data_IF_901846852949
#
_entry.id   IF_901846852949
#
_cell.length_a   1.000
_cell.length_b   1.000
_cell.length_c   1.000
_cell.angle_alpha   90.00
_cell.angle_beta   90.00
_cell.angle_gamma   90.00
#
_symmetry.space_group_name_H-M   'P 1'
#
loop_
_entity.id
_entity.type
_entity.pdbx_description
1 polymer ?
#
# COMPACT_ATOMS: atom_id res chain seq x y z
N UNK A 1 -17.43 4.23 3.75
CA UNK A 1 -15.88 3.06 3.80
C UNK A 1 -15.80 2.02 4.91
N UNK A 2 -15.57 0.90 4.01
CA UNK A 2 -14.82 0.15 5.29
C UNK A 2 -13.60 0.43 6.05
N UNK A 3 -13.56 0.99 7.56
CA UNK A 3 -12.23 1.33 7.88
C UNK A 3 -11.38 0.07 7.92
N UNK A 4 -11.55 -1.27 8.20
CA UNK A 4 -11.42 -2.26 8.07
C UNK A 4 -10.26 -3.13 6.81
N UNK A 5 -11.20 -2.49 5.81
CA UNK A 5 -10.66 -2.57 4.65
C UNK A 5 -9.59 -1.08 4.35
N UNK A 6 -9.78 -0.52 4.47
CA UNK A 6 -8.91 0.98 4.56
C UNK A 6 -7.64 0.59 5.45
N UNK A 7 -7.71 0.23 6.64
CA UNK A 7 -6.90 -0.77 7.37
C UNK A 7 -5.69 -1.70 6.79
N UNK A 8 -6.55 -2.81 6.06
CA UNK A 8 -5.79 -3.42 5.21
C UNK A 8 -5.18 -3.35 3.73
N UNK A 9 -6.01 -2.19 3.24
CA UNK A 9 -5.40 -1.21 2.19
C UNK A 9 -4.19 -0.61 2.26
N UNK A 10 -4.13 -0.01 3.05
CA UNK A 10 -3.05 1.13 3.84
C UNK A 10 -1.79 0.40 4.38
N UNK A 11 -2.09 -0.71 5.29
CA UNK A 11 -0.89 -1.70 5.65
C UNK A 11 -0.27 -2.24 4.25
N UNK A 12 -0.98 -2.66 3.31
CA UNK A 12 -0.18 -3.15 1.99
C UNK A 12 0.27 -2.44 1.05
N UNK A 13 -0.15 -1.20 1.14
CA UNK A 13 0.73 0.10 -0.11
C UNK A 13 2.09 0.15 1.66
N UNK A 14 2.09 0.23 2.83
CA UNK A 14 3.17 0.25 4.13
C UNK A 14 4.14 -0.52 3.99
N UNK A 15 3.95 -1.69 3.36
CA UNK A 15 4.58 -3.03 3.90
C UNK A 15 5.14 -3.15 2.28
N UNK A 16 4.75 -2.83 0.96
CA UNK A 16 5.11 -3.00 -0.30
C UNK A 16 5.98 -1.91 -0.80
N UNK A 17 5.80 -0.46 0.38
CA UNK A 17 5.97 1.19 -0.31
C UNK A 17 5.74 1.23 -1.44
N UNK A 18 4.31 0.82 -1.59
CA UNK A 18 3.77 1.42 -2.85
C UNK A 18 2.74 2.88 -2.92
N UNK A 19 3.99 3.89 -3.40
CA UNK A 19 3.23 5.47 -3.46
C UNK A 19 2.58 5.34 -4.54
N UNK A 20 2.16 4.79 -5.61
CA UNK A 20 1.11 4.75 -6.82
C UNK A 20 -0.18 4.42 -6.36
N UNK A 21 -0.08 3.49 -5.42
CA UNK A 21 -0.71 2.48 -4.82
C UNK A 21 -2.02 3.73 -4.05
N UNK A 22 -1.51 4.86 -3.39
CA UNK A 22 -2.21 6.01 -2.96
C UNK A 22 -2.63 6.58 -4.12
N UNK A 23 -1.74 7.18 -5.29
CA UNK A 23 -1.89 8.50 -5.84
C UNK A 23 -3.08 8.11 -6.98
N UNK A 24 -2.66 6.88 -7.77
CA UNK A 24 -3.96 6.19 -8.70
C UNK A 24 -3.73 4.58 -9.36
N UNK A 25 -2.99 4.32 -8.74
CA UNK A 25 -3.20 2.60 -8.57
C UNK A 25 -3.88 2.04 -7.44
N UNK A 26 -5.10 2.38 -7.92
CA UNK A 26 -6.16 1.74 -6.67
C UNK A 26 -7.85 2.16 -7.41
N UNK A 27 -8.75 1.25 -7.26
CA UNK A 27 -10.24 0.91 -7.43
C UNK A 27 -11.17 1.05 -6.75
N UNK A 28 -12.25 2.31 -6.45
CA UNK A 28 -13.20 2.03 -4.93
C UNK A 28 -14.09 2.10 -5.73
N UNK A 29 -15.00 0.34 -5.20
CA UNK A 29 -16.07 0.07 -5.35
C UNK A 29 -16.91 -0.20 -3.99
N UNK A 30 -18.51 -1.07 -4.31
CA UNK A 30 -19.25 -1.57 -3.68
C UNK A 30 -19.15 -3.17 -4.40
N UNK A 31 -19.27 -4.02 -3.42
CA UNK A 31 -20.31 -5.24 -3.96
C UNK A 31 -21.59 -5.04 -3.94
N UNK A 32 -22.38 -4.43 -3.04
CA UNK A 32 -23.82 -3.83 -3.49
C UNK A 32 -24.22 -2.62 -3.07
N UNK A 33 -25.79 -2.70 -3.33
CA UNK A 33 -26.16 -0.97 -3.06
C UNK A 33 -26.11 -0.57 -1.48
N UNK A 34 -26.01 -1.57 -0.37
CA UNK A 34 -26.11 -1.82 0.67
C UNK A 34 -24.42 -1.98 1.44
N UNK A 35 -23.67 -2.15 0.90
CA UNK A 35 -22.22 -2.51 1.47
C UNK A 35 -21.42 -1.11 1.33
N UNK A 36 -20.74 -1.02 2.13
CA UNK A 36 -19.91 0.32 2.32
C UNK A 36 -18.63 0.47 1.27
N UNK A 37 -18.15 1.35 0.47
CA UNK A 37 -17.10 1.30 -0.24
C UNK A 37 -15.93 0.91 -0.17
N UNK A 38 -15.09 -0.11 -0.83
CA UNK A 38 -14.30 -0.74 -0.60
C UNK A 38 -12.89 -0.28 -1.22
N UNK A 39 -11.63 -0.42 -0.88
CA UNK A 39 -10.44 0.15 -1.72
C UNK A 39 -9.68 -1.41 -2.58
N UNK A 40 -9.51 -1.36 -3.77
CA UNK A 40 -9.23 -2.34 -4.21
C UNK A 40 -7.58 -1.96 -4.89
N UNK A 41 -6.47 -2.54 -4.20
CA UNK A 41 -4.77 -2.67 -5.09
C UNK A 41 -5.11 -2.89 -6.29
N UNK A 42 -4.37 -2.33 -6.74
CA UNK A 42 -4.34 -2.34 -8.77
C UNK A 42 -3.04 -2.10 -9.02
N UNK A 43 -1.89 -2.50 -9.94
CA UNK A 43 -0.53 -1.84 -10.26
C UNK A 43 0.54 -2.01 -9.19
N UNK A 44 0.86 -3.23 -8.58
CA UNK A 44 2.27 -3.29 -8.02
C UNK A 44 3.44 -3.27 -8.32
N UNK A 45 3.48 -3.27 -9.91
CA UNK A 45 4.86 -3.19 -10.07
C UNK A 45 5.85 -2.19 -9.59
N UNK A 46 5.12 -0.55 -8.77
CA UNK A 46 6.04 -0.17 -8.36
C UNK A 46 5.63 -0.32 -7.11
N UNK A 47 6.70 -1.21 -6.21
CA UNK A 47 6.58 -1.49 -4.80
C UNK A 47 8.16 -2.64 -4.89
N UNK A 48 8.70 -3.08 -3.70
CA UNK A 48 9.59 -3.79 -3.22
C UNK A 48 10.76 -3.43 -3.31
N UNK A 49 10.95 -2.17 -3.55
CA UNK A 49 12.09 -1.60 -3.73
C UNK A 49 12.57 -0.88 -5.12
N UNK A 50 11.50 -1.32 -6.04
CA UNK A 50 11.78 -0.34 -7.25
C UNK A 50 10.51 -0.07 -7.90
N UNK A 51 11.19 1.00 -8.76
CA UNK A 51 9.89 1.74 -9.29
C UNK A 51 9.63 0.37 -10.64
N UNK A 52 8.29 1.28 -11.53
CA UNK A 52 8.13 0.48 -12.32
C UNK A 52 9.08 0.16 -13.57
N UNK A 53 10.11 0.96 -13.46
CA UNK A 53 11.26 1.20 -14.74
C UNK A 53 12.46 0.50 -14.24
N UNK A 54 12.21 0.05 -13.04
CA UNK A 54 13.36 -0.80 -12.25
C UNK A 54 14.34 0.53 -11.54
N UNK A 55 13.88 1.63 -11.46
CA UNK A 55 14.49 2.75 -10.28
C UNK A 55 14.65 2.26 -9.20
N UNK A 56 15.17 2.03 -8.15
CA UNK A 56 15.18 1.99 -6.68
C UNK A 56 14.67 3.08 -5.87
N UNK A 57 13.13 2.45 -5.21
CA UNK A 57 12.89 3.64 -4.69
C UNK A 57 13.42 3.83 -3.76
N UNK A 58 13.71 5.63 -3.35
CA UNK A 58 14.14 5.97 -2.53
C UNK A 58 13.19 6.30 -1.35
N UNK A 59 12.14 7.12 -1.75
CA UNK A 59 11.28 7.72 -0.77
C UNK A 59 10.38 6.53 -0.32
N UNK A 60 10.36 7.04 0.87
CA UNK A 60 9.84 5.80 1.99
C UNK A 60 7.98 6.74 2.50
N UNK A 61 6.89 5.99 1.74
CA UNK A 61 5.70 6.10 1.69
C UNK A 61 5.35 6.85 3.12
N UNK A 62 5.90 6.36 4.54
CA UNK A 62 5.93 7.33 5.61
C UNK A 62 6.15 8.49 5.83
N UNK A 63 7.23 9.05 4.91
CA UNK A 63 7.81 10.46 4.55
C UNK A 63 7.23 11.33 3.70
N UNK A 64 6.29 10.85 2.75
CA UNK A 64 5.30 11.84 1.68
C UNK A 64 4.85 12.25 2.38
N UNK A 65 4.81 13.18 1.67
CA UNK A 65 3.17 14.44 1.79
C UNK A 65 2.29 13.93 1.95
N UNK A 66 1.42 14.03 3.24
CA UNK A 66 0.16 13.27 3.29
C UNK A 66 -0.81 13.27 2.23
N UNK A 67 -1.39 11.89 1.97
CA UNK A 67 -2.42 12.38 1.25
C UNK A 67 -3.64 12.39 1.76
N UNK A 68 -4.92 13.31 1.25
CA UNK A 68 -5.85 14.09 2.07
C UNK A 68 -6.57 12.81 2.77
N UNK A 69 -6.75 11.53 1.98
CA UNK A 69 -7.48 10.47 2.63
C UNK A 69 -7.02 10.22 3.82
N UNK A 70 -5.82 10.18 4.03
CA UNK A 70 -5.13 9.41 5.58
C UNK A 70 -4.60 10.82 6.55
N UNK A 71 -4.73 11.94 5.65
CA UNK A 71 -4.85 13.71 6.82
C UNK A 71 -6.16 13.25 7.27
N UNK A 72 -7.21 13.17 6.69
CA UNK A 72 -8.53 13.32 7.37
C UNK A 72 -8.88 11.85 8.12
N UNK A 73 -8.58 10.55 7.96
CA UNK A 73 -8.21 9.53 8.60
C UNK A 73 -7.73 9.77 10.22
N UNK A 74 -6.60 10.33 9.97
CA UNK A 74 -6.04 10.56 10.94
C UNK A 74 -6.79 11.74 12.20
N UNK A 75 -7.40 12.53 11.67
CA UNK A 75 -7.64 13.66 12.30
C UNK A 75 -8.95 13.77 12.75
N UNK A 76 -10.04 12.81 11.96
CA UNK A 76 -11.22 12.34 12.44
C UNK A 76 -11.36 10.83 13.08
N UNK A 77 -9.81 9.97 12.92
CA UNK A 77 -10.17 8.58 14.03
C UNK A 77 -11.57 7.74 13.81
N UNK A 78 -11.86 7.99 12.60
CA UNK A 78 -13.43 6.50 12.89
C UNK A 78 -12.51 5.17 12.77
N UNK A 79 -13.74 4.79 13.76
CA UNK A 79 -13.74 3.42 14.22
C UNK A 79 -12.01 3.04 15.02
N UNK A 80 -11.65 3.94 15.38
CA UNK A 80 -10.01 4.05 15.79
C UNK A 80 -9.21 2.82 15.11
N UNK A 81 -9.30 3.92 14.24
CA UNK A 81 -8.56 3.37 12.96
C UNK A 81 -6.97 4.20 13.07
N UNK A 82 -6.02 4.69 13.74
CA UNK A 82 -4.96 5.14 14.21
C UNK A 82 -4.53 3.88 15.27
N UNK A 83 -5.22 3.43 16.38
CA UNK A 83 -4.95 2.25 17.32
C UNK A 83 -5.01 0.66 16.51
N UNK A 84 -5.86 0.81 15.53
CA UNK A 84 -6.36 -0.40 14.72
C UNK A 84 -5.25 -0.50 14.24
N UNK A 85 -4.36 0.30 12.95
CA UNK A 85 -3.79 -0.25 12.15
C UNK A 85 -1.94 -0.47 12.74
N UNK A 86 -1.29 -0.38 14.00
CA UNK A 86 -0.17 -0.84 14.06
C UNK A 86 -1.20 -2.27 15.18
N UNK A 87 -1.95 -2.23 15.58
CA UNK A 87 -2.27 -3.48 15.97
C UNK A 87 -2.63 -4.62 15.05
N UNK A 88 -3.15 -4.06 14.15
CA UNK A 88 -3.48 -5.17 13.29
C UNK A 88 -1.70 -5.56 12.45
N UNK A 89 -0.94 -4.66 12.01
CA UNK A 89 0.18 -5.10 11.76
C UNK A 89 1.04 -6.02 13.25
N UNK A 90 0.91 -5.64 14.11
CA UNK A 90 1.97 -6.44 14.95
C UNK A 90 1.32 -7.82 15.24
N UNK A 91 -0.17 -7.96 15.30
CA UNK A 91 -1.00 -9.11 15.03
C UNK A 91 -0.86 -10.09 13.70
N UNK A 92 -0.63 -9.74 12.61
CA UNK A 92 0.10 -10.38 11.26
C UNK A 92 1.07 -10.55 11.74
N UNK A 93 2.34 -9.67 12.47
CA UNK A 93 3.76 -10.03 12.32
C UNK A 93 3.71 -11.38 14.00
N UNK A 94 2.87 -11.17 14.40
CA UNK A 94 3.82 -12.17 15.41
C UNK A 94 2.51 -13.81 15.47
N UNK A 95 1.51 -13.29 14.33
CA UNK A 95 0.86 -14.85 13.62
C UNK A 95 2.31 -15.76 13.29
N UNK A 96 2.95 -15.44 12.19
CA UNK A 96 3.90 -15.05 11.34
C UNK A 96 3.42 -15.15 10.29
N UNK A 97 2.34 -14.37 9.95
CA UNK A 97 1.98 -14.08 8.52
C UNK A 97 2.77 -12.71 7.64
N UNK A 98 3.13 -11.87 8.51
CA UNK A 98 4.37 -11.19 8.10
C UNK A 98 6.16 -11.61 9.07
N UNK A 99 6.14 -12.82 9.26
CA UNK A 99 7.82 -13.61 9.09
C UNK A 99 8.16 -13.14 8.19
N UNK A 100 9.68 -12.92 7.96
CA UNK A 100 10.27 -12.56 7.23
C UNK A 100 10.56 -14.10 6.09
N UNK A 101 10.58 -14.85 7.15
CA UNK A 101 10.75 -16.41 6.54
C UNK A 101 9.55 -16.81 5.37
N UNK A 102 8.21 -16.21 6.03
CA UNK A 102 6.91 -16.66 5.45
C UNK A 102 7.06 -15.77 3.96
N UNK A 103 7.21 -14.52 4.22
CA UNK A 103 7.24 -13.36 3.05
C UNK A 103 8.28 -14.29 1.91
N UNK A 104 9.78 -14.82 2.25
CA UNK A 104 10.77 -15.03 1.53
C UNK A 104 10.41 -16.60 1.04
N UNK A 105 9.73 -17.45 1.63
CA UNK A 105 9.22 -18.54 1.38
C UNK A 105 8.03 -18.00 0.24
N UNK A 106 7.23 -16.92 0.22
CA UNK A 106 6.07 -17.25 -1.01
C UNK A 106 7.05 -16.73 -2.29
N UNK A 107 7.87 -15.69 -1.85
CA UNK A 107 9.01 -14.60 -3.05
C UNK A 107 9.67 -16.08 -3.76
N UNK A 108 10.40 -16.78 -3.00
CA UNK A 108 10.91 -18.20 -3.19
C UNK A 108 9.79 -19.08 -4.32
N UNK A 109 8.55 -19.18 -3.77
CA UNK A 109 7.33 -20.46 -4.63
C UNK A 109 6.78 -19.59 -5.83
N UNK A 110 7.16 -18.25 -5.80
CA UNK A 110 6.16 -17.31 -7.31
C UNK A 110 7.89 -17.54 -8.00
N UNK A 111 8.61 -17.45 -8.13
CA UNK A 111 10.26 -17.42 -8.30
C UNK A 111 9.93 -18.50 -8.85
N UNK A 112 10.32 -19.51 -8.32
CA UNK A 112 9.97 -20.90 -8.81
C UNK A 112 9.49 -21.67 -9.95
N UNK A 113 8.47 -20.65 -10.26
CA UNK A 113 7.13 -21.02 -11.23
C UNK A 113 7.30 -20.46 -12.25
N UNK A 114 8.29 -19.10 -12.47
CA UNK A 114 8.51 -17.96 -13.36
C UNK A 114 9.86 -18.27 -13.88
N UNK A 115 10.80 -19.28 -13.29
CA UNK A 115 12.25 -19.73 -13.56
C UNK A 115 12.07 -20.81 -14.41
N UNK A 116 11.45 -21.39 -15.26
CA UNK A 116 11.30 -22.35 -16.49
C UNK A 116 11.32 -21.32 -17.32
N UNK A 117 10.34 -19.87 -17.61
CA UNK A 117 9.88 -18.98 -18.21
C UNK A 117 10.91 -17.83 -18.90
N UNK A 118 11.58 -17.68 -17.82
CA UNK A 118 12.58 -16.46 -17.98
C UNK A 118 13.70 -16.66 -19.09
N UNK A 119 14.27 -17.66 -19.45
CA UNK A 119 15.22 -17.70 -20.50
C UNK A 119 14.26 -17.19 -21.99
N UNK A 120 13.15 -17.89 -21.95
CA UNK A 120 12.42 -17.73 -22.99
C UNK A 120 11.74 -15.98 -23.06
N UNK A 121 11.56 -15.53 -22.07
CA UNK A 121 10.98 -14.12 -21.63
C UNK A 121 12.36 -13.05 -21.98
N UNK A 122 13.85 -13.17 -21.80
CA UNK A 122 14.24 -12.87 -21.41
C UNK A 122 15.38 -12.63 -23.15
N UNK A 123 15.15 -13.52 -24.00
CA UNK A 123 15.19 -13.51 -25.52
C UNK A 123 14.47 -12.55 -26.30
N UNK A 124 12.91 -12.52 -25.62
CA UNK A 124 12.15 -11.53 -26.46
C UNK A 124 12.67 -10.28 -25.91
N UNK A 125 12.76 -9.74 -24.66
CA UNK A 125 12.78 -8.77 -23.73
C UNK A 125 13.85 -8.74 -22.86
N UNK A 126 15.09 -8.07 -23.20
CA UNK A 126 16.62 -8.22 -22.66
C UNK A 126 16.64 -7.35 -21.81
N UNK A 127 15.73 -7.26 -20.61
CA UNK A 127 15.99 -6.55 -19.61
C UNK A 127 16.95 -5.61 -19.00
N UNK A 128 18.10 -6.96 -19.29
CA UNK A 128 19.45 -6.05 -18.48
C UNK A 128 20.39 -5.37 -19.39
N UNK A 129 19.13 -5.10 -20.45
CA UNK A 129 20.04 -3.98 -21.08
C UNK A 129 19.28 -2.61 -21.21
N UNK A 130 18.20 -2.66 -20.16
CA UNK A 130 17.35 -1.52 -20.49
C UNK A 130 17.22 -0.74 -19.04
N UNK A 131 17.23 0.72 -19.01
CA UNK A 131 17.33 1.31 -17.95
C UNK A 131 17.99 0.75 -16.33
N UNK A 132 17.30 1.17 -15.43
CA UNK A 132 18.05 0.16 -14.44
C UNK A 132 17.99 -0.82 -14.21
N UNK A 133 17.55 -1.42 -14.76
CA UNK A 133 18.06 -3.41 -14.70
C UNK A 133 19.49 -3.84 -15.80
N UNK A 134 19.86 -2.59 -16.08
CA UNK A 134 21.41 -2.88 -16.73
C UNK A 134 22.21 -3.90 -16.23
N UNK A 135 22.76 -4.68 -16.07
CA UNK A 135 23.89 -5.80 -15.30
C UNK A 135 23.21 -6.20 -14.13
N UNK A 136 21.92 -6.74 -14.30
CA UNK A 136 21.09 -7.23 -13.19
C UNK A 136 20.11 -8.78 -14.10
N UNK A 137 19.78 -9.61 -13.50
CA UNK A 137 19.40 -10.33 -13.90
C UNK A 137 18.03 -11.16 -12.87
N UNK A 138 17.28 -12.07 -13.25
CA UNK A 138 15.97 -12.59 -12.73
C UNK A 138 16.21 -12.82 -10.93
N UNK A 139 17.89 -13.18 -10.73
CA UNK A 139 18.13 -14.37 -9.66
C UNK A 139 18.28 -12.91 -8.75
N UNK A 140 19.20 -11.76 -9.37
CA UNK A 140 19.39 -10.35 -8.39
C UNK A 140 18.35 -10.31 -8.33
N UNK A 141 17.02 -9.65 -9.09
CA UNK A 141 16.31 -9.11 -8.63
C UNK A 141 15.06 -9.65 -7.46
N UNK A 142 15.71 -11.19 -7.28
CA UNK A 142 14.40 -12.27 -6.48
C UNK A 142 15.02 -11.56 -5.23
N UNK A 143 17.05 -11.48 -5.29
CA UNK A 143 17.65 -11.46 -3.84
C UNK A 143 17.25 -9.99 -3.36
N UNK A 144 17.36 -9.08 -4.54
CA UNK A 144 17.08 -7.43 -3.74
C UNK A 144 15.88 -7.98 -3.35
N UNK A 145 14.64 -8.28 -4.13
CA UNK A 145 13.53 -8.06 -3.05
C UNK A 145 13.38 -8.49 -1.78
N UNK A 146 14.06 -9.93 -1.54
CA UNK A 146 14.23 -10.70 -0.28
C UNK A 146 14.63 -9.52 0.44
N UNK A 147 15.75 -9.30 0.12
CA UNK A 147 16.60 -8.26 1.52
C UNK A 147 16.18 -6.97 1.51
N UNK A 148 15.18 -6.55 0.32
CA UNK A 148 14.40 -5.43 0.62
C UNK A 148 13.26 -5.41 1.41
N UNK A 149 12.55 -6.45 1.30
CA UNK A 149 11.12 -6.79 2.52
C UNK A 149 11.33 -7.03 4.41
N UNK A 150 12.77 -7.77 4.06
CA UNK A 150 13.30 -8.00 5.50
C UNK A 150 13.28 -7.05 6.01
N UNK A 151 14.28 -6.06 5.43
CA UNK A 151 14.40 -4.11 5.73
C UNK A 151 13.49 -3.57 6.19
N UNK A 152 12.52 -3.83 5.45
CA UNK A 152 10.83 -2.87 5.49
C UNK A 152 10.03 -3.61 6.58
N UNK A 153 10.05 -4.58 6.65
CA UNK A 153 9.60 -5.35 7.90
C UNK A 153 10.08 -4.91 9.13
N UNK A 154 11.54 -5.05 9.59
CA UNK A 154 12.10 -4.44 10.91
C UNK A 154 11.97 -3.03 11.16
N UNK A 155 11.92 -2.11 9.83
CA UNK A 155 11.81 -1.04 10.13
C UNK A 155 10.25 -0.72 10.41
N UNK A 156 9.29 -1.48 9.95
CA UNK A 156 7.75 -1.06 10.21
C UNK A 156 7.29 -1.70 11.51
N UNK A 157 8.05 -2.67 11.80
CA UNK A 157 7.80 -3.82 12.90
C UNK A 157 8.62 -2.46 14.35
N UNK A 158 9.67 -1.78 14.12
CA UNK A 158 10.19 -0.84 15.35
C UNK A 158 9.37 0.28 15.33
N UNK A 159 8.93 1.02 13.91
CA UNK A 159 7.94 2.23 14.15
C UNK A 159 6.56 1.90 14.96
N UNK A 160 6.14 0.68 14.81
CA UNK A 160 5.04 0.61 15.18
C UNK A 160 4.77 0.12 16.63
N UNK A 161 5.95 -0.53 17.04
CA UNK A 161 6.18 -1.07 18.44
C UNK A 161 6.13 0.53 19.59
N UNK A 162 7.40 1.36 18.54
CA UNK A 162 7.13 2.92 19.50
C UNK A 162 6.14 3.64 19.41
N UNK A 163 4.79 3.11 19.03
CA UNK A 163 4.00 4.29 18.41
C UNK A 163 2.72 4.38 19.35
N UNK A 164 2.85 3.43 20.50
CA UNK A 164 1.85 3.52 21.25
C UNK A 164 1.78 4.69 21.96
N UNK A 165 1.02 5.91 21.01
CA UNK A 165 1.52 6.88 21.20
C UNK A 165 1.28 8.30 20.12
N UNK A 166 1.38 7.62 19.38
CA UNK A 166 2.33 8.64 17.89
C UNK A 166 2.34 8.39 16.96
N UNK A 167 1.81 8.17 16.10
CA UNK A 167 1.91 7.61 14.56
C UNK A 167 2.83 8.57 13.69
N UNK A 168 3.95 8.67 13.84
CA UNK A 168 4.75 9.59 12.74
C UNK A 168 4.68 9.15 11.39
N UNK A 169 3.87 7.84 11.12
CA UNK A 169 4.12 7.76 9.44
C UNK A 169 3.48 8.84 8.64
N UNK A 170 2.52 9.74 8.83
CA UNK A 170 2.19 11.04 8.30
C UNK A 170 2.11 12.23 8.36
N UNK A 171 3.44 12.47 8.52
CA UNK A 171 3.91 13.73 9.24
C UNK A 171 3.68 14.55 10.27
N UNK A 172 3.90 15.53 11.12
CA UNK A 172 4.13 16.42 11.95
C UNK A 172 2.96 16.15 12.94
N UNK A 173 2.44 15.65 13.92
CA UNK A 173 1.39 15.41 14.83
C UNK A 173 0.40 16.85 14.13
N UNK A 174 -0.44 16.37 13.52
CA UNK A 174 -1.39 17.81 13.49
C UNK A 174 -2.40 17.86 14.67
N UNK A 175 -2.29 19.34 15.34
CA UNK A 175 -3.30 19.70 16.40
C UNK A 175 -4.47 19.77 16.25
N UNK A 176 -5.63 18.97 16.82
CA UNK A 176 -6.91 18.54 16.37
C UNK A 176 -7.31 20.33 16.11
N UNK A 177 -7.81 20.13 14.87
CA UNK A 177 -8.49 21.04 14.29
C UNK A 177 -10.12 21.93 15.18
N UNK A 178 -10.29 22.28 15.37
CA UNK A 178 -11.86 22.50 16.14
C UNK A 178 -12.81 21.98 15.04
N UNK A 179 -13.77 20.98 15.18
CA UNK A 179 -14.68 20.66 14.25
C UNK A 179 -15.48 21.84 13.89
N UNK A 180 -15.46 22.40 12.62
CA UNK A 180 -16.28 23.19 12.10
C UNK A 180 -17.81 22.83 12.36
N UNK A 181 -19.10 23.34 12.65
CA UNK A 181 -20.42 23.05 12.58
C UNK A 181 -20.59 22.66 11.19
N UNK A 182 -21.11 21.02 11.85
CA UNK A 182 -21.62 20.07 10.51
C UNK A 182 -22.43 21.35 9.70
N UNK A 183 -22.53 20.89 8.49
CA UNK A 183 -23.19 22.19 7.69
C UNK A 183 -24.32 20.64 6.98
N UNK A 184 -25.39 21.16 8.13
CA UNK A 184 -26.62 20.02 7.30
C UNK A 184 -27.06 20.60 6.01
N UNK A 185 -27.20 19.55 5.20
CA UNK A 185 -27.19 19.72 4.17
C UNK A 185 -28.85 19.35 3.85
N UNK A 186 -29.41 20.22 4.01
CA UNK A 186 -31.28 20.19 3.86
C UNK A 186 -31.40 20.75 1.86
N UNK A 187 -31.31 19.57 1.55
CA UNK A 187 -31.90 19.37 -0.16
C UNK A 187 -31.78 18.19 -0.35
N UNK A 188 -32.72 17.16 -0.22
CA UNK A 188 -32.46 15.85 -1.60
C UNK A 188 -32.34 16.69 -2.92
N UNK A 189 -31.08 15.65 -3.45
CA UNK A 189 -30.82 16.48 -5.11
C UNK A 189 -31.98 15.45 -5.75
N UNK A 190 -32.97 15.60 -6.31
CA UNK A 190 -33.77 15.43 -7.48
C UNK A 190 -33.23 16.13 -8.68
N UNK A 191 -32.69 15.58 -9.17
CA UNK A 191 -33.27 15.36 -10.99
C UNK A 191 -32.45 14.22 -11.22
N UNK A 192 -33.10 13.41 -12.16
CA UNK A 192 -31.99 12.51 -12.70
C UNK A 192 -31.03 12.86 -13.81
N UNK A 193 -30.24 12.62 -14.07
CA UNK A 193 -29.17 12.43 -15.44
C UNK A 193 -29.74 11.69 -16.48
N UNK A 194 -30.57 12.21 -17.39
CA UNK A 194 -30.55 11.36 -18.50
C UNK A 194 -29.30 11.30 -19.00
N UNK A 195 -29.00 10.02 -19.50
CA UNK A 195 -27.94 9.84 -20.25
C UNK A 195 -27.97 9.19 -21.61
N UNK A 196 -27.93 10.10 -22.69
CA UNK A 196 -28.12 10.01 -23.68
C UNK A 196 -27.56 8.61 -24.06
N UNK A 197 -28.76 7.88 -25.04
CA UNK A 197 -28.59 6.85 -25.92
C UNK A 197 -27.84 6.84 -26.77
N UNK A 198 -27.07 6.14 -27.24
CA UNK A 198 -25.26 5.99 -28.02
C UNK A 198 -25.48 4.59 -28.59
#
# INVERSE_FOLDING_TARGET
FSIENIIDWHLLLLITNNGDGIKKNNYIFKRDSSSPYLYCPWDFDHSFGREGDGEPITEDICDVESHKLFERLVELNPDGYIEKLPKKFMKLYESGILSVENIHAMIHKNAEKLRPEIKANEALWPLNEVGYFKGSDFEKEVQLMKDWIEKRIQKLRVSFAETVGSFNCFGPAIEPVPLAPQMVIHKPIGSAIQVPDY
#
